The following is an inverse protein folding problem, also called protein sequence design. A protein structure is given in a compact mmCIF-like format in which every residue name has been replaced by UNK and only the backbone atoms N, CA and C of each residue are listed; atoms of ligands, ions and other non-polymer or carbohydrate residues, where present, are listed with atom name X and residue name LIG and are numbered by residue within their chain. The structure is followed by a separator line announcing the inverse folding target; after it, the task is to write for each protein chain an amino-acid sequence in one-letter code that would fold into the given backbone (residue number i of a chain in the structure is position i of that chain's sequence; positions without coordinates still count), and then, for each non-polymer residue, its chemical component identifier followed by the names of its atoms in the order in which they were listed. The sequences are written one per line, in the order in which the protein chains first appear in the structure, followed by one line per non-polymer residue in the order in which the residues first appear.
data_IF_676611033261
#
_entry.id   IF_676611033261
#
_cell.length_a   1.000
_cell.length_b   1.000
_cell.length_c   1.000
_cell.angle_alpha   90.00
_cell.angle_beta   90.00
_cell.angle_gamma   90.00
#
_symmetry.space_group_name_H-M   'P 1'
#
loop_
_entity.id
_entity.type
_entity.pdbx_description
1 polymer ?
#
# COMPACT_ATOMS: atom_id res chain seq x y z
N UNK A 1 -8.82 -10.68 9.99
CA UNK A 1 -9.42 -11.77 10.62
C UNK A 1 -10.79 -11.33 10.32
N UNK A 2 -11.43 -10.03 10.54
CA UNK A 2 -12.97 -9.73 10.08
C UNK A 2 -13.62 -10.48 9.18
N UNK A 3 -12.57 -10.16 8.20
CA UNK A 3 -13.56 -10.83 6.28
C UNK A 3 -13.53 -12.23 6.20
N UNK A 4 -13.05 -13.15 7.29
CA UNK A 4 -13.07 -14.43 6.82
C UNK A 4 -13.84 -14.93 7.99
N UNK A 5 -14.54 -14.04 9.60
CA UNK A 5 -15.09 -14.63 9.98
C UNK A 5 -16.83 -14.35 9.39
N UNK A 6 -16.75 -13.49 8.13
CA UNK A 6 -18.15 -12.70 7.95
C UNK A 6 -17.96 -13.58 6.74
N UNK A 7 -17.44 -14.28 5.91
CA UNK A 7 -17.34 -15.19 4.82
C UNK A 7 -17.48 -16.50 5.75
N UNK A 8 -17.58 -16.62 6.81
CA UNK A 8 -18.05 -18.27 7.62
C UNK A 8 -19.52 -18.08 7.59
N UNK A 9 -19.18 -17.09 8.13
CA UNK A 9 -20.98 -16.67 8.50
C UNK A 9 -22.19 -16.19 7.74
N UNK A 10 -21.75 -15.48 6.37
CA UNK A 10 -22.74 -15.78 5.01
C UNK A 10 -22.63 -16.60 4.66
N UNK A 11 -21.82 -17.77 4.02
CA UNK A 11 -21.86 -19.11 3.99
C UNK A 11 -22.76 -20.55 4.51
N UNK A 12 -22.45 -19.73 6.36
CA UNK A 12 -23.35 -20.65 6.88
C UNK A 12 -24.85 -20.08 7.14
N UNK A 13 -25.37 -18.76 6.86
CA UNK A 13 -26.77 -18.64 6.74
C UNK A 13 -27.10 -18.78 5.37
N UNK A 14 -26.20 -18.95 4.40
CA UNK A 14 -26.74 -19.19 2.75
C UNK A 14 -26.90 -20.87 3.00
N UNK A 15 -26.07 -21.87 3.36
CA UNK A 15 -26.27 -23.35 3.42
C UNK A 15 -27.44 -23.31 4.22
N UNK A 16 -27.48 -23.17 5.20
CA UNK A 16 -28.59 -23.75 6.47
C UNK A 16 -29.23 -22.39 6.99
N UNK A 17 -30.19 -22.42 6.11
CA UNK A 17 -31.40 -20.59 6.74
C UNK A 17 -31.90 -21.14 7.78
N UNK A 18 -32.31 -22.59 7.82
CA UNK A 18 -33.21 -22.80 8.88
C UNK A 18 -32.44 -22.66 10.61
N UNK A 19 -31.41 -23.06 10.50
CA UNK A 19 -30.45 -22.86 12.11
C UNK A 19 -29.91 -21.53 11.81
N UNK A 20 -29.54 -20.60 11.18
CA UNK A 20 -29.44 -19.26 11.04
C UNK A 20 -30.61 -18.28 11.23
N UNK A 21 -32.38 -18.44 10.81
CA UNK A 21 -33.31 -18.13 10.95
C UNK A 21 -33.06 -18.48 13.17
N UNK A 22 -33.08 -19.56 13.01
CA UNK A 22 -33.74 -20.10 14.19
C UNK A 22 -32.93 -19.14 15.37
N UNK A 23 -31.64 -19.45 15.45
CA UNK A 23 -30.09 -18.34 16.06
C UNK A 23 -30.51 -17.14 16.04
N UNK A 24 -30.94 -16.18 14.93
CA UNK A 24 -31.49 -15.07 15.20
C UNK A 24 -33.01 -15.00 15.70
N UNK A 25 -34.37 -15.48 15.10
CA UNK A 25 -34.97 -15.12 15.60
C UNK A 25 -36.24 -16.33 16.33
N UNK A 26 -35.57 -17.22 15.51
CA UNK A 26 -36.43 -18.81 15.88
C UNK A 26 -36.92 -18.93 16.63
N UNK A 27 -35.42 -18.58 17.64
CA UNK A 27 -35.84 -19.24 19.81
C UNK A 27 -36.67 -18.75 20.13
N UNK A 28 -37.21 -17.41 19.60
CA UNK A 28 -37.57 -16.46 20.09
C UNK A 28 -39.67 -16.75 20.37
N UNK A 29 -39.56 -17.74 19.50
CA UNK A 29 -40.92 -17.84 18.82
C UNK A 29 -41.57 -19.63 18.94
N UNK A 30 -42.14 -19.41 19.69
CA UNK A 30 -42.87 -20.71 20.80
C UNK A 30 -43.58 -21.39 19.35
N UNK A 31 -42.94 -22.78 18.95
CA UNK A 31 -43.69 -23.60 17.92
C UNK A 31 -43.76 -23.33 16.69
N UNK A 32 -43.22 -22.16 16.21
CA UNK A 32 -42.91 -21.43 15.05
C UNK A 32 -42.24 -22.14 13.71
N UNK A 33 -42.26 -22.05 12.23
CA UNK A 33 -41.84 -22.83 11.33
C UNK A 33 -41.16 -21.56 10.73
N UNK A 34 -40.01 -21.35 10.07
CA UNK A 34 -39.94 -19.90 9.34
C UNK A 34 -40.73 -20.08 7.87
N UNK A 35 -41.42 -19.11 7.93
CA UNK A 35 -41.70 -18.85 6.42
C UNK A 35 -40.92 -19.22 5.19
N UNK A 36 -41.20 -19.26 3.87
CA UNK A 36 -40.14 -19.55 3.08
C UNK A 36 -39.31 -18.11 2.32
N UNK A 37 -40.50 -17.19 2.91
CA UNK A 37 -39.77 -15.76 2.93
C UNK A 37 -38.42 -15.34 3.88
N UNK A 38 -38.78 -16.49 4.87
CA UNK A 38 -37.82 -16.03 5.87
C UNK A 38 -36.16 -16.77 6.04
N UNK A 39 -36.50 -17.85 5.20
CA UNK A 39 -35.43 -18.41 4.78
C UNK A 39 -34.55 -18.25 3.25
N UNK A 40 -35.70 -17.49 2.44
CA UNK A 40 -35.20 -17.00 1.31
C UNK A 40 -34.23 -15.74 1.85
N UNK A 41 -34.80 -14.91 3.01
CA UNK A 41 -34.02 -13.76 3.17
C UNK A 41 -32.75 -14.21 3.97
N UNK A 42 -32.73 -15.14 4.53
CA UNK A 42 -31.47 -15.41 5.43
C UNK A 42 -30.20 -15.68 4.59
N UNK A 43 -30.53 -16.18 3.02
CA UNK A 43 -30.19 -17.22 1.90
C UNK A 43 -29.50 -15.80 1.59
N UNK A 44 -30.45 -14.68 1.29
CA UNK A 44 -30.04 -13.50 0.53
C UNK A 44 -28.80 -12.53 0.90
N UNK A 45 -29.24 -12.64 2.94
CA UNK A 45 -28.14 -11.87 3.39
C UNK A 45 -27.00 -12.52 3.57
N UNK A 46 -27.30 -14.32 3.67
CA UNK A 46 -25.84 -15.35 3.76
C UNK A 46 -25.02 -14.38 2.24
N UNK A 47 -25.85 -14.33 1.04
CA UNK A 47 -24.26 -14.20 -0.03
C UNK A 47 -23.82 -12.57 -0.30
N UNK A 48 -25.01 -11.73 0.35
CA UNK A 48 -24.40 -10.64 0.63
C UNK A 48 -22.96 -10.82 1.39
N UNK A 49 -23.68 -11.56 2.55
CA UNK A 49 -22.53 -11.60 3.82
C UNK A 49 -20.95 -12.01 3.19
N UNK A 50 -21.44 -13.28 2.54
CA UNK A 50 -20.52 -14.12 1.45
C UNK A 50 -19.78 -13.10 0.81
N UNK A 51 -20.05 -12.41 -0.17
CA UNK A 51 -19.09 -11.24 -1.08
C UNK A 51 -18.67 -10.52 -0.58
N UNK A 52 -19.47 -9.86 0.66
CA UNK A 52 -18.41 -8.56 1.14
C UNK A 52 -17.06 -9.03 2.26
N UNK A 53 -17.56 -10.43 2.88
CA UNK A 53 -16.31 -11.00 3.24
C UNK A 53 -15.46 -11.70 2.38
N UNK A 54 -15.73 -11.73 1.42
CA UNK A 54 -14.35 -12.27 0.15
C UNK A 54 -13.71 -10.82 -0.09
N UNK A 55 -14.83 -9.84 -0.63
CA UNK A 55 -14.06 -8.85 -1.11
C UNK A 55 -12.90 -8.07 0.29
N UNK A 56 -13.32 -8.31 1.72
CA UNK A 56 -12.78 -7.68 2.89
C UNK A 56 -11.58 -8.21 2.13
N UNK A 57 -11.51 -9.68 2.25
CA UNK A 57 -10.50 -10.88 2.58
C UNK A 57 -9.16 -10.36 1.37
N UNK A 58 -9.59 -10.18 0.32
CA UNK A 58 -8.87 -9.81 -0.94
C UNK A 58 -8.64 -8.87 -1.27
N UNK A 59 -8.99 -7.58 -0.63
CA UNK A 59 -8.20 -6.20 -0.17
C UNK A 59 -7.05 -6.37 1.22
N UNK A 60 -7.41 -7.18 1.77
CA UNK A 60 -6.70 -7.35 3.22
C UNK A 60 -5.29 -7.74 3.03
N UNK A 61 -5.48 -9.10 1.50
CA UNK A 61 -4.31 -9.82 0.51
C UNK A 61 -3.45 -9.18 0.29
N UNK A 62 -4.31 -7.93 -0.55
CA UNK A 62 -3.23 -6.50 -1.37
C UNK A 62 -2.31 -5.97 -0.86
N UNK A 63 -2.58 -5.82 0.46
CA UNK A 63 -1.73 -5.04 1.65
C UNK A 63 -0.59 -5.72 2.12
N UNK A 64 -0.43 -7.11 1.83
CA UNK A 64 0.66 -8.16 2.16
C UNK A 64 1.79 -8.16 0.90
N UNK A 65 2.18 -6.74 0.66
CA UNK A 65 3.40 -6.50 -0.31
C UNK A 65 4.72 -6.92 0.39
N UNK A 66 5.12 -8.08 -0.40
CA UNK A 66 6.48 -8.68 -0.36
C UNK A 66 7.49 -7.93 -0.28
N UNK A 67 8.56 -8.16 0.29
CA UNK A 67 10.11 -6.95 -0.17
C UNK A 67 10.26 -7.06 -1.03
N UNK A 68 9.49 -7.49 -1.89
CA UNK A 68 9.96 -7.25 -3.62
C UNK A 68 8.63 -6.61 -4.43
N UNK A 69 7.67 -6.56 -3.72
CA UNK A 69 6.17 -5.83 -4.76
C UNK A 69 6.25 -4.44 -4.36
N UNK A 70 6.52 -3.87 -3.42
CA UNK A 70 6.70 -2.62 -3.18
C UNK A 70 7.80 -2.02 -3.69
N UNK A 71 8.94 -2.65 -3.84
CA UNK A 71 9.97 -1.78 -4.67
C UNK A 71 9.87 -1.99 -5.82
N UNK A 72 8.86 -3.22 -6.73
CA UNK A 72 8.83 -3.13 -8.22
C UNK A 72 7.73 -2.64 -8.19
N UNK A 73 6.36 -2.20 -7.68
CA UNK A 73 5.54 -1.32 -8.03
C UNK A 73 5.90 0.05 -8.03
N UNK A 74 7.24 0.91 -7.10
CA UNK A 74 8.17 1.83 -7.43
C UNK A 74 8.40 1.84 -8.82
N UNK A 75 9.25 0.66 -8.85
CA UNK A 75 10.09 1.30 -10.24
C UNK A 75 9.39 0.86 -11.34
N UNK A 76 7.92 0.28 -11.70
CA UNK A 76 7.53 0.09 -12.63
C UNK A 76 6.17 1.48 -12.86
N UNK A 77 5.91 2.39 -11.75
CA UNK A 77 5.65 3.32 -11.93
C UNK A 77 6.93 4.74 -12.59
N UNK A 78 7.68 4.41 -11.67
CA UNK A 78 9.20 5.14 -12.66
C UNK A 78 8.90 5.05 -14.02
N UNK A 79 9.15 3.67 -14.63
CA UNK A 79 9.17 3.49 -16.32
C UNK A 79 8.17 4.40 -17.16
N UNK A 80 6.61 4.70 -16.36
CA UNK A 80 5.82 5.24 -17.32
C UNK A 80 6.38 6.92 -17.44
N UNK A 81 6.44 6.66 -19.03
CA UNK A 81 6.86 8.19 -19.60
C UNK A 81 5.99 9.23 -19.11
N UNK A 82 6.65 10.21 -18.57
CA UNK A 82 6.62 11.43 -17.90
C UNK A 82 5.68 11.05 -17.09
N UNK A 83 5.17 10.30 -16.26
CA UNK A 83 4.68 10.09 -14.78
C UNK A 83 5.04 11.01 -13.83
N UNK A 84 6.65 11.36 -13.35
CA UNK A 84 7.27 11.93 -12.66
C UNK A 84 7.20 13.33 -12.72
N UNK A 85 6.67 13.97 -11.94
CA UNK A 85 6.32 15.43 -12.42
C UNK A 85 7.47 16.53 -11.84
N UNK A 86 8.25 15.96 -10.62
CA UNK A 86 9.19 16.75 -9.69
C UNK A 86 9.99 15.93 -9.44
N UNK A 87 11.13 16.33 -8.36
CA UNK A 87 11.81 15.94 -7.23
C UNK A 87 12.00 17.18 -6.40
N UNK A 88 11.58 16.78 -5.40
CA UNK A 88 11.93 17.92 -3.98
C UNK A 88 12.65 17.69 -3.17
N UNK A 89 13.56 18.45 -2.99
CA UNK A 89 14.86 18.09 -2.04
C UNK A 89 14.02 18.73 -0.34
N UNK A 90 13.85 17.78 0.01
CA UNK A 90 13.33 17.90 1.72
C UNK A 90 12.29 17.35 1.95
N UNK A 91 11.74 17.28 3.39
CA UNK A 91 9.92 16.60 3.42
C UNK A 91 8.97 17.34 2.94
N UNK A 92 9.02 18.27 2.57
CA UNK A 92 8.18 19.03 1.69
C UNK A 92 7.85 18.97 0.10
N UNK A 93 6.80 18.85 -0.23
CA UNK A 93 6.25 18.86 -1.82
C UNK A 93 5.72 20.03 -2.35
N UNK A 94 5.78 21.01 -0.83
CA UNK A 94 5.57 22.58 -1.52
C UNK A 94 6.61 23.46 -1.83
N UNK A 95 7.85 22.46 -1.28
CA UNK A 95 9.17 23.36 -1.66
C UNK A 95 9.16 24.40 -2.99
N UNK A 96 10.02 24.89 -3.61
CA UNK A 96 10.33 25.31 -4.27
C UNK A 96 11.05 24.35 -5.69
N UNK A 97 10.54 24.52 -6.83
CA UNK A 97 11.19 23.29 -7.48
C UNK A 97 12.46 23.83 -7.64
N UNK A 98 14.04 22.96 -7.21
CA UNK A 98 15.38 23.52 -7.71
C UNK A 98 16.05 22.72 -8.67
N UNK A 99 15.38 21.63 -9.35
CA UNK A 99 16.25 20.71 -9.99
C UNK A 99 15.48 21.01 -11.56
N UNK A 100 16.44 20.92 -12.51
CA UNK A 100 16.28 20.88 -13.87
C UNK A 100 15.08 19.35 -14.29
N UNK A 101 14.61 19.57 -15.37
CA UNK A 101 13.71 18.67 -15.38
C UNK A 101 14.47 17.22 -16.16
N UNK A 102 15.86 17.86 -16.66
CA UNK A 102 16.97 17.05 -17.22
C UNK A 102 17.52 15.98 -15.77
N UNK A 103 17.58 17.00 -14.84
CA UNK A 103 18.31 15.87 -13.81
C UNK A 103 16.95 15.47 -13.37
N UNK A 104 15.94 15.55 -13.47
CA UNK A 104 14.87 15.35 -13.03
C UNK A 104 14.75 13.93 -13.35
N UNK A 105 14.50 13.74 -15.17
CA UNK A 105 14.79 12.58 -15.35
C UNK A 105 15.60 11.70 -16.03
N UNK A 106 17.20 11.98 -15.41
CA UNK A 106 18.01 11.20 -15.19
C UNK A 106 18.53 10.29 -14.16
N UNK A 107 17.57 11.41 -13.00
CA UNK A 107 17.27 10.62 -11.55
C UNK A 107 16.38 9.36 -11.39
N UNK A 108 15.39 9.65 -12.11
CA UNK A 108 14.23 8.65 -12.20
C UNK A 108 14.69 7.67 -12.85
N UNK A 109 15.74 7.83 -14.16
CA UNK A 109 15.92 6.34 -15.37
C UNK A 109 16.97 5.75 -14.21
N UNK A 110 17.54 6.24 -13.59
CA UNK A 110 18.77 5.40 -12.65
C UNK A 110 17.90 4.85 -11.18
N UNK A 111 17.05 5.49 -10.77
CA UNK A 111 15.99 4.76 -9.89
C UNK A 111 15.04 3.40 -10.30
N UNK A 112 15.00 3.40 -11.20
CA UNK A 112 13.77 2.91 -12.14
C UNK A 112 14.52 1.40 -12.49
N UNK A 113 15.73 1.41 -12.77
CA UNK A 113 16.89 0.28 -13.02
C UNK A 113 17.52 0.00 -11.84
N UNK A 114 18.23 0.37 -11.07
CA UNK A 114 18.75 0.68 -10.07
C UNK A 114 18.08 -0.81 -9.04
N UNK A 115 18.91 -1.55 -8.50
CA UNK A 115 18.65 -3.03 -7.77
C UNK A 115 18.72 -2.37 -6.34
N UNK A 116 17.15 -2.69 -5.84
CA UNK A 116 17.21 -1.89 -4.18
C UNK A 116 17.12 -3.69 -3.23
N UNK A 117 18.04 -3.31 -2.47
CA UNK A 117 17.87 -3.97 -1.16
C UNK A 117 17.02 -3.78 0.37
N UNK A 118 15.94 -4.88 0.13
CA UNK A 118 15.37 -4.17 1.07
C UNK A 118 15.46 -4.72 2.63
N UNK A 119 15.13 -4.15 3.40
CA UNK A 119 15.24 -4.05 5.17
C UNK A 119 14.06 -3.96 5.98
N UNK A 120 14.37 -4.13 7.31
CA UNK A 120 13.41 -3.58 7.92
C UNK A 120 13.22 -2.72 8.92
N UNK A 121 12.70 -1.82 8.77
CA UNK A 121 12.38 -0.37 9.45
C UNK A 121 13.30 -0.95 11.10
N UNK A 122 14.40 -0.59 11.59
CA UNK A 122 14.38 -0.64 13.04
C UNK A 122 14.22 0.14 13.66
N UNK A 123 14.39 1.12 15.23
CA UNK A 123 13.99 2.15 15.94
C UNK A 123 14.90 3.23 16.16
N UNK A 124 15.92 3.35 15.25
CA UNK A 124 16.75 4.18 14.70
C UNK A 124 16.77 4.57 13.33
N UNK A 125 16.06 5.70 12.87
CA UNK A 125 16.15 6.33 11.67
C UNK A 125 17.66 7.33 11.87
N UNK A 126 18.12 8.06 10.43
CA UNK A 126 18.92 9.09 10.54
C UNK A 126 19.14 9.02 9.39
N UNK A 127 18.58 10.08 8.85
CA UNK A 127 18.99 10.26 7.30
C UNK A 127 19.75 11.71 7.52
N UNK A 128 20.53 12.07 6.61
CA UNK A 128 21.25 13.42 6.15
C UNK A 128 20.28 14.22 5.83
N UNK A 129 19.24 13.83 5.06
CA UNK A 129 18.24 14.66 4.30
C UNK A 129 17.93 13.83 3.88
N UNK A 130 16.43 14.54 3.26
CA UNK A 130 14.95 13.96 2.66
C UNK A 130 15.33 14.30 0.96
N UNK A 131 14.11 13.52 0.28
CA UNK A 131 13.91 14.18 -0.81
C UNK A 131 12.43 13.10 -1.14
N UNK A 132 11.56 13.91 -1.63
CA UNK A 132 9.80 14.04 -1.93
C UNK A 132 9.83 13.94 -3.73
N UNK A 133 9.62 12.41 -4.01
CA UNK A 133 9.01 12.61 -5.14
C UNK A 133 7.80 13.39 -5.50
N UNK A 134 7.50 13.78 -6.53
CA UNK A 134 6.11 14.30 -6.72
C UNK A 134 5.50 13.78 -8.29
N UNK A 135 4.45 12.96 -8.21
CA UNK A 135 3.64 12.55 -9.45
C UNK A 135 2.56 13.42 -10.17
N UNK A 136 2.54 13.04 -11.34
CA UNK A 136 1.38 14.11 -11.79
C UNK A 136 0.17 14.00 -10.92
N UNK A 137 -0.22 13.22 -10.41
CA UNK A 137 -1.41 12.93 -9.90
C UNK A 137 -1.41 13.26 -8.26
N UNK A 138 -0.45 13.96 -7.97
CA UNK A 138 0.06 15.06 -7.09
C UNK A 138 0.13 13.61 -5.92
N UNK A 139 0.25 12.86 -6.17
CA UNK A 139 0.58 11.30 -5.10
C UNK A 139 2.20 11.86 -4.78
N UNK A 140 3.14 11.56 -3.60
CA UNK A 140 4.21 11.36 -3.48
C UNK A 140 4.68 10.42 -2.51
N UNK A 141 6.11 10.06 -3.53
CA UNK A 141 7.04 8.82 -2.31
C UNK A 141 8.16 9.65 -1.52
N UNK A 142 8.03 9.37 -0.91
CA UNK A 142 9.79 9.56 0.13
C UNK A 142 10.60 8.97 0.33
N UNK A 143 11.87 9.52 -0.67
CA UNK A 143 13.27 9.17 -0.17
C UNK A 143 13.91 9.86 0.63
N UNK A 144 14.77 8.95 1.77
CA UNK A 144 15.58 9.12 3.00
C UNK A 144 17.02 9.07 2.08
N UNK A 145 18.00 10.49 2.16
CA UNK A 145 19.35 10.39 2.44
C UNK A 145 20.16 10.02 3.50
N UNK A 146 20.26 9.04 3.85
CA UNK A 146 21.19 8.58 4.81
C UNK A 146 22.26 8.69 5.00
N UNK A 147 23.03 9.42 6.16
CA UNK A 147 24.35 9.83 6.80
C UNK A 147 25.10 9.01 6.16
N UNK A 148 25.20 7.61 6.47
CA UNK A 148 25.79 6.27 6.02
C UNK A 148 26.40 6.05 4.97
N UNK A 149 26.19 6.92 4.03
CA UNK A 149 25.83 7.05 2.31
C UNK A 149 24.66 6.30 2.27
N UNK A 150 23.73 6.52 1.11
CA UNK A 150 23.13 5.81 0.22
C UNK A 150 21.62 6.43 -0.35
N UNK A 151 20.68 5.84 -1.06
CA UNK A 151 19.04 6.27 -0.90
C UNK A 151 18.15 5.71 -0.22
N UNK A 152 17.70 5.68 0.48
CA UNK A 152 16.42 4.54 0.98
C UNK A 152 15.26 5.60 0.16
N UNK A 153 14.32 4.37 -0.36
CA UNK A 153 12.97 4.19 -0.30
C UNK A 153 12.34 4.09 1.08
N UNK A 154 10.88 5.03 1.50
CA UNK A 154 10.24 4.46 2.27
C UNK A 154 8.70 4.56 1.79
N UNK A 155 8.22 3.53 2.12
CA UNK A 155 7.09 3.33 1.10
C UNK A 155 5.93 3.79 2.61
N UNK A 156 4.96 4.06 2.00
CA UNK A 156 3.74 4.76 2.89
C UNK A 156 3.13 4.07 4.30
N UNK A 157 3.24 2.76 3.23
CA UNK A 157 2.64 1.69 4.57
C UNK A 157 3.75 0.28 4.57
N UNK A 158 4.17 -0.20 5.96
CA UNK A 158 4.73 -1.18 5.59
C UNK A 158 5.78 -1.03 6.94
N UNK A 159 6.63 -1.98 7.10
CA UNK A 159 7.89 -2.17 8.36
C UNK A 159 9.17 -2.01 7.24
N UNK A 160 8.98 -2.31 6.06
CA UNK A 160 10.25 -1.79 5.36
C UNK A 160 10.04 -1.14 4.17
N UNK A 161 11.95 -0.90 4.44
CA UNK A 161 12.63 0.08 3.17
C UNK A 161 13.58 -0.48 2.07
N UNK A 162 13.69 0.43 1.26
CA UNK A 162 14.59 -0.24 0.06
C UNK A 162 15.88 0.80 0.12
N UNK A 163 17.11 -0.05 0.33
CA UNK A 163 17.90 0.67 0.00
C UNK A 163 18.68 0.60 -1.67
N UNK A 164 18.98 1.84 -2.46
CA UNK A 164 19.11 1.77 -3.74
C UNK A 164 20.34 1.26 -3.79
N UNK A 165 21.13 0.21 -4.83
CA UNK A 165 22.55 -0.35 -4.74
C UNK A 165 23.20 0.59 -6.11
N UNK A 166 23.36 2.15 -5.71
CA UNK A 166 23.77 2.64 -6.73
C UNK A 166 24.64 3.99 -6.92
N UNK A 167 25.80 3.85 -6.48
CA UNK A 167 26.80 5.01 -6.01
C UNK A 167 26.80 5.86 -7.31
N UNK A 168 26.30 5.83 -7.89
CA UNK A 168 25.90 7.37 -8.98
C UNK A 168 24.44 8.03 -8.40
N UNK A 169 23.84 7.03 -7.93
CA UNK A 169 22.20 7.67 -7.14
C UNK A 169 23.02 8.44 -5.76
N UNK A 170 23.26 7.88 -5.24
CA UNK A 170 23.74 8.37 -3.83
C UNK A 170 24.52 9.77 -4.61
N UNK A 171 25.93 9.96 -5.39
CA UNK A 171 26.63 10.98 -5.37
C UNK A 171 25.55 11.86 -5.58
N UNK A 172 24.58 11.79 -6.71
CA UNK A 172 23.61 12.93 -7.16
C UNK A 172 22.63 13.50 -6.59
N UNK A 173 21.69 12.30 -5.46
CA UNK A 173 21.16 13.82 -4.43
C UNK A 173 21.91 14.05 -3.13
N UNK A 174 23.43 13.13 -2.87
CA UNK A 174 24.17 14.18 -2.01
C UNK A 174 24.73 15.44 -2.52
N UNK A 175 25.06 15.59 -3.74
CA UNK A 175 25.11 17.35 -4.42
C UNK A 175 24.27 17.65 -4.17
N UNK A 176 22.88 17.26 -4.12
CA UNK A 176 21.49 17.83 -4.31
C UNK A 176 21.27 18.67 -2.95
N UNK A 177 21.49 17.73 -2.33
CA UNK A 177 21.57 17.92 -0.66
C UNK A 177 22.62 19.52 -0.21
N UNK A 178 23.62 19.21 -0.57
CA UNK A 178 24.27 20.22 -0.38
C UNK A 178 24.13 21.80 -1.11
N UNK A 179 23.41 21.42 -2.91
CA UNK A 179 22.88 22.70 -3.69
C UNK A 179 21.68 23.49 -2.73
N UNK A 180 20.86 22.76 -2.10
CA UNK A 180 19.59 22.73 -1.54
C UNK A 180 19.74 23.56 0.16
N UNK A 181 20.51 23.22 1.40
CA UNK A 181 21.17 23.65 2.44
C UNK A 181 21.72 25.03 2.19
#
# INVERSE_FOLDING_TARGET
MGGFLLMLFGLFSTLFPYPAWYLSIGWRIKDAEPSEAALFMNRAVGVVAAIVGLIIMVSSCSLGGGSSEAASAFQKRLLFVDEVRDIKMGMSADLPSVLSKEEVAHAVDLMAHAKMKGFTLGSSYSGAGEATIVYKDWTTDELLITTSGGIELIPRTGDKAYLFQSDELESLFHSWLSRSG
#
